data_IF_667651674119
#
_entry.id   IF_667651674119
#
_cell.length_a   1.000
_cell.length_b   1.000
_cell.length_c   1.000
_cell.angle_alpha   90.00
_cell.angle_beta   90.00
_cell.angle_gamma   90.00
#
_symmetry.space_group_name_H-M   'P 1'
#
loop_
_entity.id
_entity.type
_entity.pdbx_description
1 polymer ?
#
# COMPACT_ATOMS: atom_id res chain seq x y z
N UNK A 1 16.79 4.34 2.43
CA UNK A 1 15.43 5.36 2.71
C UNK A 1 14.13 4.75 3.74
N UNK A 2 13.91 6.45 4.76
CA UNK A 2 14.13 5.94 5.78
C UNK A 2 12.73 5.45 6.34
N UNK A 3 12.67 4.81 7.49
CA UNK A 3 12.03 3.87 7.72
C UNK A 3 11.03 4.45 8.80
N UNK A 4 10.77 5.64 9.24
CA UNK A 4 10.59 6.38 10.62
C UNK A 4 9.28 7.43 10.48
N UNK A 5 8.81 7.47 9.56
CA UNK A 5 7.80 8.98 9.31
C UNK A 5 6.53 8.34 8.28
N UNK A 6 6.45 7.17 8.32
CA UNK A 6 5.52 6.92 7.01
C UNK A 6 4.26 5.52 7.60
N UNK A 7 3.67 5.19 6.09
CA UNK A 7 2.84 4.24 6.47
C UNK A 7 3.43 2.64 6.55
N UNK A 8 2.70 1.31 6.52
CA UNK A 8 3.46 0.26 6.29
C UNK A 8 2.33 -0.67 5.60
N UNK A 9 2.73 -1.71 4.90
CA UNK A 9 1.46 -2.26 4.30
C UNK A 9 1.41 -3.37 5.02
N UNK A 10 0.22 -3.40 6.37
CA UNK A 10 -0.09 -4.99 6.93
C UNK A 10 -0.16 -6.07 6.44
N UNK A 11 -0.82 -6.04 5.20
CA UNK A 11 -1.94 -6.69 4.44
C UNK A 11 -1.93 -6.15 3.18
N UNK A 12 -1.38 -7.41 1.67
CA UNK A 12 -1.61 -8.61 2.05
C UNK A 12 0.11 -8.62 1.99
N UNK A 13 0.71 -9.97 2.79
CA UNK A 13 2.32 -9.92 2.60
C UNK A 13 3.20 -10.47 1.54
N UNK A 14 4.03 -10.21 1.62
CA UNK A 14 4.72 -10.07 0.40
C UNK A 14 5.13 -11.50 -0.22
N UNK A 15 4.70 -12.48 -1.58
CA UNK A 15 4.22 -13.45 -2.22
C UNK A 15 2.89 -13.97 -1.65
N UNK A 16 2.24 -13.41 -1.12
CA UNK A 16 0.79 -13.60 -1.04
C UNK A 16 0.57 -14.00 -2.48
N UNK A 17 -0.61 -15.23 -2.57
CA UNK A 17 -1.35 -15.46 -4.19
C UNK A 17 -2.53 -14.47 -4.39
N UNK A 18 -3.36 -14.10 -5.13
CA UNK A 18 -4.23 -13.53 -5.82
C UNK A 18 -4.94 -14.17 -7.52
N UNK A 19 -5.76 -13.74 -7.46
CA UNK A 19 -6.77 -13.71 -8.41
C UNK A 19 -7.56 -12.87 -9.29
N UNK A 20 -7.33 -12.62 -10.62
CA UNK A 20 -7.67 -11.72 -10.97
C UNK A 20 -9.46 -11.91 -11.13
N UNK A 21 -10.08 -10.29 -10.83
CA UNK A 21 -11.21 -10.51 -10.04
C UNK A 21 -11.67 -10.72 -8.58
N UNK A 22 -11.07 -11.32 -8.43
CA UNK A 22 -11.21 -10.83 -6.47
C UNK A 22 -11.00 -9.45 -5.93
N UNK A 23 -11.79 -9.30 -4.89
CA UNK A 23 -11.31 -8.54 -4.18
C UNK A 23 -10.24 -8.99 -2.95
N UNK A 24 -9.02 -8.37 -2.37
CA UNK A 24 -8.28 -8.62 -2.10
C UNK A 24 -8.65 -7.37 -1.19
N UNK A 25 -8.27 -7.44 0.63
CA UNK A 25 -7.73 -6.30 1.51
C UNK A 25 -6.61 -6.12 1.63
N UNK A 26 -6.18 -4.56 1.67
CA UNK A 26 -4.89 -4.27 1.53
C UNK A 26 -4.86 -3.18 2.99
N UNK A 27 -4.28 -3.48 3.80
CA UNK A 27 -4.40 -2.89 5.31
C UNK A 27 -3.17 -2.01 4.93
N UNK A 28 -3.08 -1.14 5.38
CA UNK A 28 -2.26 0.66 5.79
C UNK A 28 -2.13 0.42 7.02
N UNK A 29 -1.28 0.36 7.81
CA UNK A 29 -0.86 1.04 8.91
C UNK A 29 -0.10 2.07 8.67
N UNK A 30 -0.31 2.45 9.99
CA UNK A 30 0.11 3.81 9.98
C UNK A 30 1.15 3.80 11.70
N UNK A 31 2.15 3.14 11.48
CA UNK A 31 2.85 3.17 12.81
C UNK A 31 3.04 4.76 13.71
N UNK A 32 3.15 4.31 14.86
CA UNK A 32 3.49 5.75 15.40
C UNK A 32 4.46 6.39 15.53
N UNK A 33 4.75 7.69 15.22
CA UNK A 33 5.11 8.59 14.68
C UNK A 33 5.69 9.62 15.78
N UNK A 34 7.27 9.97 15.78
CA UNK A 34 7.57 10.67 16.71
C UNK A 34 6.89 12.34 16.86
N UNK A 35 6.87 12.58 15.19
CA UNK A 35 6.22 14.29 15.10
C UNK A 35 4.47 13.78 14.40
N UNK A 36 3.82 15.02 14.86
CA UNK A 36 2.66 14.73 14.47
C UNK A 36 2.48 14.85 13.49
N UNK A 37 1.56 13.94 12.09
CA UNK A 37 1.07 14.27 10.90
C UNK A 37 -0.43 13.81 10.56
N UNK A 38 -0.33 15.08 9.80
CA UNK A 38 -2.19 14.63 9.40
C UNK A 38 -2.02 13.81 7.90
N UNK A 39 -2.95 13.09 8.38
CA UNK A 39 -2.92 12.33 6.56
C UNK A 39 -4.23 13.02 5.65
N UNK A 40 -3.79 12.42 4.67
CA UNK A 40 -4.40 13.32 3.20
C UNK A 40 -4.63 12.41 2.54
N UNK A 41 -4.11 11.44 1.87
CA UNK A 41 -4.72 10.33 0.70
C UNK A 41 -3.34 9.40 0.53
N UNK A 42 -3.91 8.45 0.39
CA UNK A 42 -3.64 7.26 -0.52
C UNK A 42 -4.19 6.70 -1.48
N UNK A 43 -3.28 6.46 -2.47
CA UNK A 43 -3.23 5.27 -3.72
C UNK A 43 -2.54 3.79 -3.88
N UNK A 44 -4.10 3.13 -3.70
CA UNK A 44 -3.12 1.97 -3.95
C UNK A 44 -3.27 1.75 -5.33
N UNK A 45 -2.03 1.10 -6.01
CA UNK A 45 -1.58 0.43 -7.61
C UNK A 45 -1.67 -0.51 -7.14
N UNK A 46 -1.85 -1.62 -8.39
CA UNK A 46 -1.21 -2.48 -8.98
C UNK A 46 -1.12 -2.70 -10.20
N UNK A 47 -0.04 -3.03 -10.64
CA UNK A 47 1.55 -3.64 -11.75
C UNK A 47 1.11 -5.71 -11.79
N UNK A 48 0.85 -6.10 -12.61
CA UNK A 48 1.67 -7.16 -13.26
C UNK A 48 2.91 -7.00 -13.89
N UNK A 49 3.92 -7.90 -13.18
CA UNK A 49 5.20 -7.71 -14.02
C UNK A 49 5.61 -8.72 -14.79
N UNK A 50 4.54 -9.19 -15.46
CA UNK A 50 4.92 -9.93 -16.87
C UNK A 50 5.26 -9.12 -18.28
N UNK A 51 6.37 -9.34 -18.14
CA UNK A 51 6.97 -8.50 -19.86
C UNK A 51 7.95 -7.97 -19.45
N UNK A 52 7.98 -7.59 -18.12
CA UNK A 52 9.57 -6.64 -17.66
C UNK A 52 10.82 -7.61 -18.16
N UNK A 53 11.60 -7.17 -18.74
CA UNK A 53 13.23 -7.84 -19.23
C UNK A 53 13.73 -8.09 -17.79
N UNK A 54 13.61 -7.72 -16.65
CA UNK A 54 14.74 -8.36 -15.37
C UNK A 54 14.25 -8.92 -14.28
N UNK A 55 12.80 -9.38 -14.83
CA UNK A 55 11.93 -10.36 -13.69
C UNK A 55 11.78 -9.58 -12.38
N UNK A 56 11.98 -7.83 -12.42
CA UNK A 56 11.69 -7.21 -11.66
C UNK A 56 10.45 -5.98 -11.89
N UNK A 57 10.06 -5.70 -10.41
CA UNK A 57 8.22 -5.16 -11.31
C UNK A 57 9.19 -3.29 -11.62
N UNK A 58 8.50 -2.86 -11.60
CA UNK A 58 9.17 -1.49 -12.14
C UNK A 58 8.89 -0.50 -10.54
N UNK A 59 9.61 0.04 -9.98
CA UNK A 59 9.66 0.50 -8.28
C UNK A 59 8.37 1.72 -8.72
N UNK A 60 7.77 1.55 -7.11
CA UNK A 60 6.25 1.91 -7.35
C UNK A 60 6.55 3.71 -7.63
N UNK A 61 7.10 4.09 -7.57
CA UNK A 61 7.47 5.58 -7.34
C UNK A 61 7.50 6.04 -8.92
N UNK A 62 8.28 4.66 -9.64
CA UNK A 62 8.39 5.42 -10.89
C UNK A 62 6.62 4.85 -12.19
N UNK A 63 5.70 3.76 -10.86
CA UNK A 63 5.39 3.27 -12.34
C UNK A 63 3.60 2.85 -10.67
N UNK A 64 2.71 3.34 -10.56
CA UNK A 64 1.59 2.76 -9.58
C UNK A 64 1.31 1.92 -10.52
N UNK A 65 0.67 1.75 -11.71
CA UNK A 65 -0.44 0.96 -12.50
C UNK A 65 -1.50 1.34 -12.39
N UNK A 66 -2.32 0.48 -12.60
CA UNK A 66 -3.50 0.19 -12.29
C UNK A 66 -3.96 0.92 -10.87
N UNK A 67 -4.75 1.81 -10.84
CA UNK A 67 -4.81 2.83 -10.04
C UNK A 67 -6.43 2.29 -9.41
N UNK A 68 -6.13 1.13 -8.31
CA UNK A 68 -7.55 0.01 -7.20
C UNK A 68 -8.16 1.17 -6.53
N UNK A 69 -7.51 1.84 -5.83
CA UNK A 69 -8.13 2.99 -5.12
C UNK A 69 -7.25 4.55 -4.81
N UNK A 70 -8.42 5.34 -4.84
CA UNK A 70 -7.45 6.65 -4.70
C UNK A 70 -8.95 7.61 -3.59
N UNK A 71 -8.14 7.89 -2.76
CA UNK A 71 -9.22 8.75 -1.80
C UNK A 71 -8.12 8.99 -0.09
N UNK A 72 -9.08 9.47 0.40
CA UNK A 72 -8.68 9.78 1.89
C UNK A 72 -8.34 8.54 2.31
N UNK A 73 -7.24 9.10 3.53
CA UNK A 73 -7.02 8.21 4.57
C UNK A 73 -6.74 8.85 5.71
N UNK A 74 -7.72 7.55 6.31
CA UNK A 74 -7.62 8.34 7.95
C UNK A 74 -8.24 6.37 8.49
N UNK A 75 -6.65 6.00 9.33
CA UNK A 75 -6.77 5.23 9.86
C UNK A 75 -6.65 5.17 11.41
N UNK A 76 -7.59 4.50 11.91
CA UNK A 76 -8.37 4.86 13.37
C UNK A 76 -7.52 3.28 13.94
N UNK A 77 -7.70 3.71 15.46
CA UNK A 77 -7.45 2.66 16.57
C UNK A 77 -8.06 1.75 16.28
N UNK A 78 -8.26 0.47 16.24
CA UNK A 78 -9.15 -0.95 16.65
C UNK A 78 -8.79 -1.76 18.08
N UNK A 79 -10.28 -1.89 17.91
CA UNK A 79 -10.75 -3.04 19.49
C UNK A 79 -9.71 -3.85 19.64
N UNK A 80 -9.46 -4.79 18.27
CA UNK A 80 -9.11 -5.95 18.42
C UNK A 80 -7.02 -6.07 18.35
N UNK A 81 -7.19 -5.31 19.49
CA UNK A 81 -5.67 -5.38 19.68
C UNK A 81 -4.80 -6.80 19.98
N UNK A 82 -4.33 -7.44 18.98
CA UNK A 82 -4.02 -8.66 18.93
C UNK A 82 -2.11 -8.47 19.02
N UNK A 83 -1.47 -8.64 20.09
CA UNK A 83 0.11 -7.83 20.09
C UNK A 83 0.62 -7.77 18.69
N UNK A 84 0.20 -8.17 17.85
CA UNK A 84 0.55 -7.84 16.20
C UNK A 84 0.34 -6.42 15.37
N UNK A 85 -1.11 -5.79 15.82
CA UNK A 85 -1.51 -4.80 15.52
C UNK A 85 -1.92 -3.67 16.68
N UNK A 86 -0.73 -3.14 17.02
CA UNK A 86 -0.85 -2.15 18.46
C UNK A 86 -0.85 -0.51 17.20
N UNK A 87 -0.55 -0.54 16.19
CA UNK A 87 -0.98 0.91 15.49
C UNK A 87 -2.25 1.15 14.49
N UNK A 88 -2.51 1.57 14.61
CA UNK A 88 -3.77 2.53 13.73
C UNK A 88 -3.80 2.35 12.43
N UNK A 89 -4.56 1.49 11.75
CA UNK A 89 -4.52 1.01 10.40
C UNK A 89 -6.04 1.58 9.67
N UNK A 90 -6.31 1.33 8.29
CA UNK A 90 -7.36 1.19 7.59
C UNK A 90 -7.26 0.06 6.38
N UNK A 91 -8.18 -0.15 6.32
CA UNK A 91 -8.65 -1.50 5.63
C UNK A 91 -9.26 -1.49 4.22
N UNK A 92 -8.61 -1.41 3.12
CA UNK A 92 -8.96 -1.13 2.00
C UNK A 92 -9.59 -2.61 0.72
N UNK A 93 -10.73 -2.80 1.07
CA UNK A 93 -11.22 -4.03 0.08
C UNK A 93 -11.00 -3.12 -1.34
N UNK A 94 -10.32 -3.75 -2.55
CA UNK A 94 -9.86 -3.56 -3.95
C UNK A 94 -9.94 -4.68 -5.14
N UNK A 95 -10.87 -4.63 -5.56
CA UNK A 95 -10.52 -5.70 -6.95
C UNK A 95 -9.66 -5.65 -7.45
N UNK A 96 -9.08 -6.81 -7.82
CA UNK A 96 -7.58 -7.01 -9.00
C UNK A 96 -8.17 -7.06 -9.93
N UNK A 97 -8.04 -6.38 -11.19
CA UNK A 97 -8.25 -6.02 -12.60
C UNK A 97 -8.73 -7.52 -12.92
N UNK A 98 -9.55 -7.84 -13.90
CA UNK A 98 -10.14 -9.34 -14.08
C UNK A 98 -8.80 -9.80 -16.29
N UNK A 99 -8.45 -8.87 -15.97
CA UNK A 99 -7.46 -8.66 -17.16
C UNK A 99 -6.31 -9.11 -17.18
N UNK A 100 -6.07 -9.03 -15.83
CA UNK A 100 -4.43 -9.70 -15.08
C UNK A 100 -4.07 -10.74 -15.70
N UNK A 101 -3.00 -10.52 -16.41
CA UNK A 101 -2.27 -11.63 -16.69
C UNK A 101 -1.17 -12.52 -15.51
N UNK A 102 -1.31 -13.91 -15.45
CA UNK A 102 -0.87 -14.56 -14.42
C UNK A 102 0.70 -14.69 -14.57
N UNK A 103 1.28 -14.77 -13.00
CA UNK A 103 2.55 -14.27 -12.83
C UNK A 103 2.62 -13.36 -11.75
N UNK A 104 4.01 -13.09 -11.55
CA UNK A 104 4.92 -11.78 -10.84
C UNK A 104 3.98 -10.32 -10.57
N UNK A 105 3.28 -10.22 -9.77
CA UNK A 105 2.73 -8.96 -9.79
C UNK A 105 3.84 -7.75 -8.46
N UNK A 106 2.93 -6.52 -8.69
CA UNK A 106 3.48 -6.23 -7.35
C UNK A 106 1.73 -4.99 -6.86
N UNK A 107 1.83 -4.84 -5.03
CA UNK A 107 0.92 -4.06 -5.37
C UNK A 107 1.39 -2.71 -4.56
N UNK A 108 1.21 -1.44 -5.45
CA UNK A 108 2.55 -0.09 -4.64
C UNK A 108 1.43 0.37 -3.58
N UNK A 109 1.59 1.38 -2.74
CA UNK A 109 0.98 2.25 -2.35
C UNK A 109 1.87 3.76 -1.91
N UNK A 110 0.84 4.36 -2.78
CA UNK A 110 1.44 6.03 -2.74
C UNK A 110 0.77 6.90 -1.26
N UNK A 111 1.25 7.00 -0.37
CA UNK A 111 1.07 8.21 0.60
C UNK A 111 1.09 9.61 0.84
N UNK A 112 -0.03 10.48 1.19
CA UNK A 112 0.60 11.51 1.05
C UNK A 112 0.15 12.09 2.57
N UNK A 113 0.93 12.50 2.64
CA UNK A 113 0.50 13.38 4.50
C UNK A 113 1.26 14.54 4.79
N UNK A 114 1.15 15.52 5.87
CA UNK A 114 1.41 16.76 6.06
C UNK A 114 2.17 16.61 7.26
N UNK A 115 3.42 16.90 7.65
CA UNK A 115 4.47 16.45 9.18
C UNK A 115 5.16 17.65 9.75
N UNK A 116 4.43 17.56 10.78
CA UNK A 116 4.90 18.85 11.76
C UNK A 116 4.25 19.84 11.81
N UNK A 117 4.56 20.78 12.91
CA UNK A 117 3.63 22.32 13.10
C UNK A 117 3.80 23.15 12.13
N UNK A 118 4.76 23.17 11.37
CA UNK A 118 4.45 24.11 10.04
C UNK A 118 4.94 22.71 9.20
N UNK A 119 3.38 22.36 8.72
CA UNK A 119 4.03 21.07 7.79
C UNK A 119 4.14 21.19 6.80
N UNK A 120 4.97 20.50 6.19
CA UNK A 120 5.44 20.40 5.34
C UNK A 120 5.22 18.95 4.58
N UNK A 121 4.87 18.71 2.59
CA UNK A 121 4.27 17.52 2.39
C UNK A 121 5.36 16.46 1.68
N UNK A 122 5.08 15.66 2.92
CA UNK A 122 5.68 14.17 3.11
C UNK A 122 4.57 13.36 2.10
N UNK A 123 5.36 12.88 0.48
CA UNK A 123 5.06 11.75 -0.27
C UNK A 123 6.05 10.34 -0.74
N UNK A 124 4.78 9.11 0.02
CA UNK A 124 5.84 8.15 0.93
C UNK A 124 5.19 7.28 -0.60
N UNK A 125 6.54 5.92 -1.06
CA UNK A 125 5.85 5.26 -1.83
C UNK A 125 6.24 3.57 -1.14
N UNK A 126 5.61 2.92 -1.23
CA UNK A 126 5.90 1.26 -0.55
C UNK A 126 5.14 0.51 -1.70
N UNK A 127 6.06 -0.45 -1.75
CA UNK A 127 5.11 -1.78 -2.58
C UNK A 127 5.76 -3.18 -1.71
N UNK A 128 4.73 -3.96 -2.09
CA UNK A 128 4.82 -5.12 -1.71
C UNK A 128 4.65 -6.64 -3.25
N UNK A 129 5.28 -7.66 -3.79
CA UNK A 129 5.47 -8.66 -4.14
C UNK A 129 4.23 -9.69 -4.24
N UNK A 130 3.63 -9.92 -4.92
CA UNK A 130 2.22 -10.58 -5.31
C UNK A 130 2.72 -12.00 -6.31
N UNK A 131 1.79 -12.89 -6.04
CA UNK A 131 1.86 -13.60 -7.58
C UNK A 131 -0.03 -13.81 -7.81
N UNK A 132 0.09 -13.78 -9.16
CA UNK A 132 -1.05 -13.52 -9.79
C UNK A 132 -1.38 -15.29 -10.45
N UNK A 133 -2.71 -15.96 -10.19
CA UNK A 133 -2.54 -17.65 -10.08
C UNK A 133 -3.40 -18.06 -10.98
#
# INVERSE_FOLDING_TARGET
MAFGQGVSIGAPTAGSTISPGTNITVEVDRPDTLTGSTEVAIIIGFTSCVGFTESQCPPPASLIGSVLYNGPYDPEFHTDVTPTKLAPYQNFSVMIPTTTSKGPAQLSVTHFSLVGAGPFPLLQSLNVSLIVQ
#
